data_IF_608469578562
#
_entry.id   IF_608469578562
#
_cell.length_a   1.000
_cell.length_b   1.000
_cell.length_c   1.000
_cell.angle_alpha   90.00
_cell.angle_beta   90.00
_cell.angle_gamma   90.00
#
_symmetry.space_group_name_H-M   'P 1'
#
loop_
_entity.id
_entity.type
_entity.pdbx_description
1 polymer ?
#
# COMPACT_ATOMS: atom_id res chain seq x y z
N UNK A 1 -16.05 29.22 -54.34
CA UNK A 1 -17.16 29.53 -53.57
C UNK A 1 -16.29 30.21 -51.95
N UNK A 2 -17.29 31.18 -52.43
CA UNK A 2 -17.21 32.28 -50.71
C UNK A 2 -18.07 32.47 -49.77
N UNK A 3 -17.86 32.18 -48.20
CA UNK A 3 -18.59 33.21 -47.62
C UNK A 3 -17.63 33.22 -46.52
N UNK A 4 -17.47 34.77 -46.12
CA UNK A 4 -16.90 35.36 -45.50
C UNK A 4 -17.51 35.83 -44.04
N UNK A 5 -16.21 35.73 -42.67
CA UNK A 5 -17.46 36.26 -41.76
C UNK A 5 -17.19 35.32 -40.08
N UNK A 6 -16.49 36.03 -39.26
CA UNK A 6 -16.23 37.27 -38.65
C UNK A 6 -14.81 37.14 -37.19
N UNK A 7 -14.02 37.83 -37.57
CA UNK A 7 -13.11 38.07 -36.11
C UNK A 7 -13.85 38.53 -34.53
N UNK A 8 -12.83 37.89 -33.79
CA UNK A 8 -12.72 38.84 -32.68
C UNK A 8 -10.99 39.02 -32.02
N UNK A 9 -10.71 40.21 -31.99
CA UNK A 9 -9.51 40.41 -31.27
C UNK A 9 -9.34 40.28 -29.86
N UNK A 10 -7.96 40.65 -29.57
CA UNK A 10 -7.69 40.70 -28.36
C UNK A 10 -6.14 40.24 -27.77
N UNK A 11 -5.52 41.32 -28.19
CA UNK A 11 -4.52 41.15 -27.75
C UNK A 11 -4.03 41.78 -26.57
N UNK A 12 -3.22 41.66 -25.81
CA UNK A 12 -1.86 42.79 -25.13
C UNK A 12 -1.24 41.67 -23.85
N UNK A 13 0.06 42.10 -24.44
CA UNK A 13 1.37 41.38 -24.20
C UNK A 13 1.36 42.05 -22.27
N UNK A 14 2.67 41.24 -21.72
CA UNK A 14 3.55 42.32 -20.50
C UNK A 14 4.11 40.99 -19.82
N UNK A 15 5.75 40.83 -20.67
CA UNK A 15 6.64 40.22 -19.69
C UNK A 15 7.29 40.81 -18.58
N UNK A 16 7.43 40.33 -17.27
CA UNK A 16 8.45 39.89 -16.33
C UNK A 16 9.66 39.13 -16.40
N UNK A 17 10.54 40.03 -16.21
CA UNK A 17 12.15 39.12 -15.88
C UNK A 17 12.36 39.42 -14.68
N UNK A 18 13.37 38.36 -14.48
CA UNK A 18 14.51 38.83 -13.22
C UNK A 18 13.98 37.75 -12.16
N UNK A 19 15.23 36.84 -11.92
CA UNK A 19 16.63 36.72 -11.91
C UNK A 19 17.36 36.36 -10.44
N UNK A 20 18.84 36.05 -11.01
CA UNK A 20 19.82 35.69 -9.87
C UNK A 20 19.91 34.39 -9.19
N UNK A 21 20.72 33.75 -9.55
CA UNK A 21 21.62 32.99 -8.89
C UNK A 21 22.06 32.95 -7.35
N UNK A 22 22.45 31.83 -6.39
CA UNK A 22 23.67 31.02 -5.98
C UNK A 22 23.64 30.01 -5.51
N UNK A 23 24.72 29.22 -5.91
CA UNK A 23 26.17 28.75 -5.08
C UNK A 23 25.58 27.53 -3.69
N UNK A 24 25.72 27.39 -3.23
CA UNK A 24 27.08 26.25 -2.90
C UNK A 24 26.76 25.69 -1.83
N UNK A 25 27.38 24.52 -1.45
CA UNK A 25 28.05 24.07 -0.51
C UNK A 25 28.21 22.63 -0.27
N UNK A 26 28.95 21.64 -1.02
CA UNK A 26 30.41 21.86 -0.50
C UNK A 26 31.07 20.96 1.01
N UNK A 27 31.55 20.32 0.88
CA UNK A 27 32.42 19.28 2.06
C UNK A 27 31.46 17.86 2.33
N UNK A 28 32.11 16.95 2.16
CA UNK A 28 33.43 16.33 2.30
C UNK A 28 33.62 15.53 3.64
N UNK A 29 33.98 14.00 3.16
CA UNK A 29 34.58 13.13 4.19
C UNK A 29 34.53 12.06 4.83
N UNK A 30 34.14 11.01 4.71
CA UNK A 30 34.35 9.84 5.30
C UNK A 30 35.97 9.71 5.47
N UNK A 31 36.07 8.90 5.99
CA UNK A 31 36.14 7.44 7.15
C UNK A 31 37.32 8.21 8.17
N UNK A 32 36.42 7.53 9.86
CA UNK A 32 37.60 6.97 10.34
C UNK A 32 37.29 5.45 10.76
N UNK A 33 38.22 4.64 10.42
CA UNK A 33 38.68 3.38 10.44
C UNK A 33 39.62 3.59 11.94
N UNK A 34 39.15 2.50 12.31
CA UNK A 34 40.05 1.67 13.96
C UNK A 34 39.84 0.42 13.54
N UNK A 35 40.86 -0.32 12.96
CA UNK A 35 41.06 -1.34 13.14
C UNK A 35 42.32 -1.29 14.29
N UNK A 36 41.99 -2.37 14.89
CA UNK A 36 43.31 -2.86 16.00
C UNK A 36 42.47 -4.28 16.77
N UNK A 37 43.33 -5.32 16.09
CA UNK A 37 43.41 -6.54 16.02
C UNK A 37 43.37 -6.80 17.55
N UNK A 38 43.57 -8.35 17.98
CA UNK A 38 44.12 -9.48 18.98
C UNK A 38 44.28 -9.99 20.17
N UNK A 39 43.09 -10.60 20.99
CA UNK A 39 43.28 -11.86 21.02
C UNK A 39 44.75 -12.25 21.88
N UNK A 40 44.05 -13.50 23.03
CA UNK A 40 44.89 -14.18 23.55
C UNK A 40 44.36 -14.61 24.81
N UNK A 41 44.12 -15.79 25.73
CA UNK A 41 44.04 -17.06 25.63
C UNK A 41 43.98 -17.86 26.71
N UNK A 42 42.91 -18.80 26.39
CA UNK A 42 42.84 -20.03 27.62
C UNK A 42 42.88 -19.53 29.24
N UNK A 43 42.01 -20.33 29.74
CA UNK A 43 42.09 -22.28 29.85
C UNK A 43 41.07 -22.65 30.90
N UNK A 44 40.29 -24.29 30.13
CA UNK A 44 39.57 -24.50 30.62
C UNK A 44 39.86 -25.65 31.96
N UNK A 45 38.57 -25.88 33.03
CA UNK A 45 38.78 -27.49 32.79
C UNK A 45 37.03 -27.70 32.90
N UNK A 46 36.57 -28.91 31.73
CA UNK A 46 35.68 -29.92 31.92
C UNK A 46 36.13 -31.32 32.23
N UNK A 47 35.48 -31.71 33.21
CA UNK A 47 34.03 -32.66 32.26
C UNK A 47 33.24 -33.22 33.29
N UNK A 48 32.43 -33.56 32.74
CA UNK A 48 31.14 -35.02 32.79
C UNK A 48 30.33 -35.10 31.83
N UNK A 49 30.43 -36.58 31.40
CA UNK A 49 29.67 -36.90 30.04
C UNK A 49 27.96 -37.33 30.56
N UNK A 50 27.31 -37.27 29.94
CA UNK A 50 26.13 -38.23 29.74
C UNK A 50 25.65 -38.30 27.99
N UNK A 51 25.57 -39.85 27.70
CA UNK A 51 25.45 -39.96 26.45
C UNK A 51 23.73 -40.06 25.79
N UNK A 52 23.90 -39.92 24.72
CA UNK A 52 22.98 -40.06 23.64
C UNK A 52 21.67 -40.80 23.70
N UNK A 53 20.79 -41.11 22.52
CA UNK A 53 21.23 -40.68 20.55
C UNK A 53 20.57 -39.59 20.23
N UNK A 54 20.78 -39.56 19.09
CA UNK A 54 19.85 -38.93 18.13
C UNK A 54 18.45 -39.11 17.44
N UNK A 55 17.82 -38.96 16.75
CA UNK A 55 16.64 -39.36 16.48
C UNK A 55 16.50 -37.87 15.00
N UNK A 56 17.06 -38.40 13.84
CA UNK A 56 16.82 -37.62 12.77
C UNK A 56 15.45 -37.91 12.11
N UNK A 57 14.80 -36.94 12.18
CA UNK A 57 13.39 -37.34 10.78
C UNK A 57 13.54 -35.11 10.65
N UNK A 58 14.33 -34.76 9.67
CA UNK A 58 13.70 -33.81 9.13
C UNK A 58 13.06 -33.85 8.04
N UNK A 59 11.79 -34.62 8.56
CA UNK A 59 11.05 -34.50 7.36
C UNK A 59 10.45 -33.74 6.48
N UNK A 60 11.20 -33.41 5.39
CA UNK A 60 10.57 -32.80 4.19
C UNK A 60 9.47 -32.70 4.46
N UNK A 61 8.66 -31.28 4.70
CA UNK A 61 7.05 -31.35 4.36
C UNK A 61 7.37 -30.32 3.12
N UNK A 62 7.74 -30.90 1.96
CA UNK A 62 6.99 -30.07 0.95
C UNK A 62 5.96 -29.81 0.45
N UNK A 63 4.92 -28.84 1.37
CA UNK A 63 3.31 -28.79 0.91
C UNK A 63 3.43 -28.58 -0.10
N UNK A 64 3.40 -29.67 -1.53
CA UNK A 64 3.16 -29.37 -2.18
C UNK A 64 1.41 -29.49 -1.90
N UNK A 65 0.79 -28.31 -1.90
CA UNK A 65 -0.32 -28.23 -2.01
C UNK A 65 -1.08 -27.95 -3.50
N UNK A 66 -1.49 -29.16 -3.95
CA UNK A 66 -2.62 -28.81 -4.69
C UNK A 66 -3.27 -27.84 -4.40
N UNK A 67 -3.22 -26.63 -5.10
CA UNK A 67 -3.84 -25.43 -4.72
C UNK A 67 -5.49 -25.91 -6.08
N UNK A 68 -6.01 -26.56 -5.06
CA UNK A 68 -7.53 -26.50 -5.89
C UNK A 68 -7.37 -25.48 -5.72
N UNK A 69 -7.73 -24.10 -7.06
CA UNK A 69 -7.97 -22.75 -6.84
C UNK A 69 -9.39 -22.69 -5.64
N UNK A 70 -9.59 -22.43 -4.64
CA UNK A 70 -10.85 -22.22 -4.31
C UNK A 70 -11.06 -20.40 -5.02
N UNK A 71 -12.63 -20.39 -6.06
CA UNK A 71 -12.50 -19.16 -6.21
C UNK A 71 -12.54 -17.94 -5.51
N UNK A 72 -11.93 -17.13 -5.51
CA UNK A 72 -11.64 -16.15 -4.16
C UNK A 72 -13.24 -15.52 -4.36
N UNK A 73 -13.59 -16.09 -3.24
CA UNK A 73 -15.15 -15.34 -2.97
C UNK A 73 -15.01 -14.11 -1.79
N UNK A 74 -15.34 -12.79 -2.80
CA UNK A 74 -15.08 -11.36 -1.52
C UNK A 74 -16.58 -11.82 -0.23
N UNK A 75 -16.01 -11.12 1.04
CA UNK A 75 -16.35 -11.21 1.74
C UNK A 75 -15.87 -9.86 2.86
N UNK A 76 -17.11 -9.09 3.25
CA UNK A 76 -17.16 -7.83 3.64
C UNK A 76 -16.59 -7.94 4.88
N UNK A 77 -15.32 -6.89 4.67
CA UNK A 77 -14.65 -6.67 5.71
C UNK A 77 -14.99 -6.65 6.88
N UNK A 78 -14.81 -7.24 8.43
CA UNK A 78 -15.23 -6.34 9.86
C UNK A 78 -14.44 -5.13 10.06
N UNK A 79 -14.93 -4.69 11.16
CA UNK A 79 -13.61 -3.55 11.65
C UNK A 79 -12.48 -3.91 12.49
N UNK A 80 -11.92 -3.89 12.35
CA UNK A 80 -10.54 -5.10 13.22
C UNK A 80 -10.56 -4.16 14.79
N UNK A 81 -10.76 -5.38 16.00
CA UNK A 81 -10.29 -4.89 16.92
C UNK A 81 -9.45 -4.03 17.76
N UNK A 82 -8.53 -3.85 16.74
CA UNK A 82 -6.95 -3.39 16.99
C UNK A 82 -7.52 -2.00 16.27
N UNK A 83 -8.01 -1.79 15.46
CA UNK A 83 -8.05 -0.46 15.13
C UNK A 83 -9.76 0.53 15.76
N UNK A 84 -9.77 0.07 17.09
CA UNK A 84 -10.67 1.01 17.85
C UNK A 84 -9.92 1.86 19.14
N UNK A 85 -8.47 1.79 18.81
CA UNK A 85 -7.73 2.64 19.28
C UNK A 85 -6.93 3.66 18.86
N UNK A 86 -6.73 4.81 19.08
CA UNK A 86 -5.93 5.87 18.92
C UNK A 86 -4.14 5.46 18.98
N UNK A 87 -3.66 4.50 18.53
CA UNK A 87 -2.44 3.76 18.64
C UNK A 87 -1.85 3.27 17.53
N UNK A 88 -0.38 3.03 17.04
CA UNK A 88 -0.01 2.88 16.15
C UNK A 88 -0.10 1.31 15.97
N UNK A 89 -0.44 0.46 16.52
CA UNK A 89 -1.15 -0.82 16.27
C UNK A 89 -2.66 -0.69 15.53
N UNK A 90 -3.11 0.03 15.73
CA UNK A 90 -4.66 0.85 15.89
C UNK A 90 -4.91 1.38 14.08
N UNK A 91 -3.82 2.03 14.05
CA UNK A 91 -2.97 2.85 12.55
C UNK A 91 -3.19 1.93 11.52
N UNK A 92 -1.94 0.89 12.40
CA UNK A 92 -1.81 0.14 11.13
C UNK A 92 -2.65 -1.07 10.57
N UNK A 93 -3.28 -1.22 11.99
CA UNK A 93 -4.68 -2.84 11.59
C UNK A 93 -5.77 -1.87 10.73
N UNK A 94 -5.79 -0.42 10.84
CA UNK A 94 -7.13 0.54 9.87
C UNK A 94 -6.60 0.31 8.89
N UNK A 95 -4.96 0.67 8.61
CA UNK A 95 -4.96 0.36 6.63
C UNK A 95 -5.10 -0.94 6.18
N UNK A 96 -4.64 -1.81 6.95
CA UNK A 96 -4.96 -3.40 6.52
C UNK A 96 -6.21 -3.46 6.30
N UNK A 97 -7.07 -3.03 6.95
CA UNK A 97 -8.76 -3.43 6.76
C UNK A 97 -9.21 -2.19 5.73
N UNK A 98 -8.88 -0.98 5.40
CA UNK A 98 -9.05 0.01 3.67
C UNK A 98 -8.93 -0.79 3.12
N UNK A 99 -7.54 -1.55 2.82
CA UNK A 99 -7.38 -1.92 1.92
C UNK A 99 -8.56 -3.47 1.39
N UNK A 100 -8.33 -4.52 2.36
CA UNK A 100 -9.22 -4.84 2.61
C UNK A 100 -11.00 -4.92 1.98
N UNK A 101 -10.69 -3.56 2.68
CA UNK A 101 -12.28 -3.20 1.67
C UNK A 101 -12.39 -2.39 0.57
N UNK A 102 -11.27 -2.11 -0.16
CA UNK A 102 -10.67 -1.72 -1.45
C UNK A 102 -11.12 -3.45 -2.02
N UNK A 103 -10.61 -4.20 -1.85
CA UNK A 103 -10.75 -5.25 -2.59
C UNK A 103 -11.85 -5.68 -2.88
N UNK A 104 -12.87 -5.48 -1.66
CA UNK A 104 -14.25 -6.10 -1.40
C UNK A 104 -14.98 -5.20 -2.55
N UNK A 105 -14.87 -3.78 -2.24
CA UNK A 105 -15.80 -2.83 -3.31
C UNK A 105 -15.14 -2.66 -4.76
N UNK A 106 -14.17 -3.71 -5.14
CA UNK A 106 -14.10 -3.67 -6.61
C UNK A 106 -13.94 -5.05 -7.08
N UNK A 107 -14.11 -6.06 -6.41
CA UNK A 107 -14.37 -7.59 -6.54
C UNK A 107 -16.07 -8.18 -6.04
N UNK A 108 -16.60 -7.26 -5.04
CA UNK A 108 -17.79 -7.30 -5.12
C UNK A 108 -18.25 -5.49 -5.16
N UNK A 109 -18.91 -5.12 -5.92
CA UNK A 109 -19.30 -3.95 -6.48
C UNK A 109 -19.92 -3.10 -5.34
N UNK A 110 -19.41 -2.56 -4.92
CA UNK A 110 -20.06 -1.73 -3.21
C UNK A 110 -19.11 -1.02 -2.52
N UNK A 111 -19.83 0.60 -3.21
CA UNK A 111 -19.28 1.51 -2.41
C UNK A 111 -19.03 2.31 -1.18
N UNK A 112 -20.46 1.78 -0.58
CA UNK A 112 -20.80 2.38 0.60
C UNK A 112 -19.63 2.06 1.69
N UNK A 113 -19.04 0.67 1.79
CA UNK A 113 -17.97 0.72 3.03
C UNK A 113 -16.68 1.53 2.98
N UNK A 114 -16.73 2.22 2.04
CA UNK A 114 -14.89 3.04 1.82
C UNK A 114 -15.82 4.30 2.02
N UNK A 115 -16.62 4.91 1.62
CA UNK A 115 -17.46 6.45 1.75
C UNK A 115 -16.92 6.59 3.76
N UNK A 116 -17.60 5.71 4.26
CA UNK A 116 -17.01 6.43 5.70
C UNK A 116 -15.71 6.17 6.28
N UNK A 117 -14.78 5.77 5.63
CA UNK A 117 -13.83 5.15 6.19
C UNK A 117 -12.54 5.97 5.20
N UNK A 118 -12.79 6.89 4.29
CA UNK A 118 -12.56 8.02 3.92
C UNK A 118 -12.35 9.43 4.12
N UNK A 119 -11.36 9.92 4.34
CA UNK A 119 -11.23 11.57 3.97
C UNK A 119 -11.95 11.98 3.09
N UNK A 120 -12.82 13.47 2.94
CA UNK A 120 -13.41 13.97 2.12
C UNK A 120 -12.00 14.60 1.07
N UNK A 121 -11.02 15.57 1.20
CA UNK A 121 -10.21 15.68 0.62
C UNK A 121 -9.20 14.43 0.42
N UNK A 122 -9.69 13.23 0.30
CA UNK A 122 -8.59 12.47 -0.09
C UNK A 122 -8.96 11.81 -1.54
N UNK A 123 -8.58 12.27 -2.55
CA UNK A 123 -8.50 11.99 -3.94
C UNK A 123 -8.43 10.38 -4.57
N UNK A 124 -7.39 9.77 -4.26
CA UNK A 124 -7.57 8.72 -4.51
C UNK A 124 -8.41 7.37 -3.69
N UNK A 125 -8.94 7.82 -2.77
CA UNK A 125 -10.09 7.14 -1.96
C UNK A 125 -11.59 7.59 -2.66
N UNK A 126 -11.58 9.06 -3.73
CA UNK A 126 -12.66 8.90 -4.61
C UNK A 126 -12.40 8.63 -5.72
N UNK A 127 -11.69 8.39 -6.39
CA UNK A 127 -11.37 7.02 -7.61
C UNK A 127 -11.41 5.30 -7.04
N UNK A 128 -11.29 5.11 -5.90
CA UNK A 128 -11.63 3.69 -5.28
C UNK A 128 -13.29 3.91 -5.61
N UNK A 129 -14.09 4.84 -5.14
CA UNK A 129 -15.25 4.77 -4.99
C UNK A 129 -16.07 5.08 -6.18
N UNK A 130 -15.49 6.11 -7.15
CA UNK A 130 -15.88 6.02 -8.43
C UNK A 130 -15.67 4.48 -9.12
N UNK A 131 -14.55 3.74 -9.05
CA UNK A 131 -14.84 2.85 -9.70
C UNK A 131 -15.16 1.78 -9.36
N UNK A 132 -15.61 1.75 -7.86
CA UNK A 132 -16.70 0.59 -7.67
C UNK A 132 -18.04 0.72 -8.07
N UNK A 133 -18.72 2.11 -8.14
CA UNK A 133 -19.74 2.51 -8.59
C UNK A 133 -20.09 2.07 -10.05
N UNK A 134 -19.09 2.62 -10.77
CA UNK A 134 -18.88 2.58 -12.09
C UNK A 134 -18.82 0.96 -12.88
N UNK A 135 -18.19 0.12 -12.24
CA UNK A 135 -18.20 -1.63 -11.88
C UNK A 135 -19.80 -1.65 -11.98
N UNK A 136 -20.48 -1.67 -10.92
CA UNK A 136 -21.82 -1.56 -10.08
C UNK A 136 -22.75 -1.16 -11.15
N UNK A 137 -22.63 0.03 -11.96
CA UNK A 137 -23.82 -0.06 -13.15
C UNK A 137 -23.63 -0.29 -14.36
N UNK A 138 -22.04 -1.15 -14.83
CA UNK A 138 -22.20 -2.15 -15.91
C UNK A 138 -21.96 -3.27 -15.53
N UNK A 139 -22.47 -3.27 -14.02
CA UNK A 139 -22.48 -5.54 -13.79
C UNK A 139 -21.31 -5.94 -13.91
N UNK A 140 -20.14 -5.31 -13.87
CA UNK A 140 -18.52 -5.76 -14.19
C UNK A 140 -18.30 -6.15 -12.61
N UNK A 141 -17.03 -6.45 -12.27
CA UNK A 141 -16.08 -7.07 -11.52
C UNK A 141 -14.73 -7.25 -11.51
N UNK A 142 -14.17 -6.69 -10.82
CA UNK A 142 -12.56 -7.68 -10.92
C UNK A 142 -12.79 -8.85 -10.12
N UNK A 143 -11.92 -9.92 -10.63
CA UNK A 143 -11.62 -11.29 -10.07
C UNK A 143 -10.13 -11.79 -10.12
N UNK A 144 -9.43 -12.55 -9.62
CA UNK A 144 -9.58 -12.61 -8.12
C UNK A 144 -9.61 -11.23 -7.60
N UNK A 145 -8.90 -11.43 -6.40
CA UNK A 145 -8.47 -10.46 -5.30
C UNK A 145 -7.31 -9.22 -6.09
N UNK A 146 -7.27 -7.78 -6.13
CA UNK A 146 -6.74 -6.98 -6.82
C UNK A 146 -5.45 -7.04 -6.64
N UNK A 147 -5.20 -6.94 -4.93
CA UNK A 147 -3.74 -6.48 -3.98
C UNK A 147 -3.84 -7.63 -2.97
N UNK A 148 -2.81 -7.56 -2.33
CA UNK A 148 -2.25 -8.25 -1.42
C UNK A 148 -1.23 -7.26 -0.22
N UNK A 149 -1.84 -6.91 0.81
CA UNK A 149 -1.12 -6.37 1.67
C UNK A 149 0.33 -7.31 2.53
N UNK A 150 1.48 -6.47 2.00
CA UNK A 150 2.55 -7.42 2.10
C UNK A 150 3.11 -6.76 3.51
N UNK A 151 3.58 -5.21 3.24
CA UNK A 151 3.99 -4.75 4.57
C UNK A 151 3.34 -3.51 5.45
N UNK A 152 2.91 -3.23 6.13
CA UNK A 152 2.06 -2.08 7.01
C UNK A 152 3.28 -1.58 8.42
N UNK A 153 3.53 -0.05 8.07
CA UNK A 153 4.55 0.25 8.92
C UNK A 153 4.41 1.46 8.98
N UNK A 154 4.77 1.98 10.45
CA UNK A 154 4.38 3.41 10.50
C UNK A 154 6.03 4.26 10.14
N UNK A 155 5.76 5.24 9.53
CA UNK A 155 6.91 6.13 8.96
C UNK A 155 6.97 7.05 9.97
N UNK A 156 5.85 8.15 10.59
CA UNK A 156 5.84 8.79 11.34
C UNK A 156 4.69 8.49 12.11
N UNK A 157 5.05 9.09 13.25
CA UNK A 157 4.04 9.05 14.46
C UNK A 157 4.28 10.35 15.26
N UNK A 158 3.00 11.09 15.39
CA UNK A 158 3.16 12.63 16.51
C UNK A 158 1.78 13.02 16.83
N UNK A 159 1.54 13.76 17.23
CA UNK A 159 0.50 14.50 17.86
C UNK A 159 -0.35 15.14 16.66
N UNK A 160 0.29 15.15 15.60
CA UNK A 160 -0.06 16.46 14.56
C UNK A 160 -0.07 15.66 13.26
N UNK A 161 0.03 14.57 12.97
CA UNK A 161 0.44 13.58 11.79
C UNK A 161 0.98 12.08 12.31
N UNK A 162 0.51 11.34 10.82
CA UNK A 162 0.73 9.65 11.45
C UNK A 162 0.39 9.68 10.19
N UNK A 163 1.83 8.52 9.96
CA UNK A 163 2.30 8.54 8.22
C UNK A 163 2.45 6.90 8.52
N UNK A 164 1.37 6.34 7.66
CA UNK A 164 2.03 4.98 7.47
C UNK A 164 2.36 4.15 5.65
N UNK A 165 3.14 3.75 5.67
CA UNK A 165 3.97 3.12 4.35
C UNK A 165 2.87 1.73 4.23
N UNK A 166 2.40 0.90 3.42
CA UNK A 166 2.02 0.27 2.77
C UNK A 166 2.55 -0.70 1.57
N UNK A 167 3.07 -1.93 1.84
CA UNK A 167 3.85 -2.28 0.50
C UNK A 167 2.73 -3.69 0.07
N UNK A 168 2.59 -3.13 -1.04
CA UNK A 168 1.44 -4.02 -1.63
C UNK A 168 1.95 -4.86 -2.83
N UNK A 169 1.04 -6.32 -2.69
CA UNK A 169 1.47 -6.84 -4.19
C UNK A 169 0.26 -7.07 -4.85
N UNK A 170 0.03 -6.02 -5.91
CA UNK A 170 -0.81 -6.05 -6.92
C UNK A 170 -1.01 -7.04 -7.43
N UNK A 171 -2.04 -7.92 -7.67
CA UNK A 171 -2.34 -9.43 -7.90
C UNK A 171 -2.69 -9.54 -9.45
N UNK A 172 -2.41 -10.20 -10.56
CA UNK A 172 -2.92 -10.40 -11.65
C UNK A 172 -4.15 -10.93 -11.37
N UNK A 173 -4.98 -9.98 -12.33
CA UNK A 173 -6.94 -10.09 -12.12
C UNK A 173 -7.56 -9.53 -13.75
N UNK A 174 -8.35 -9.53 -13.62
CA UNK A 174 -9.09 -9.56 -15.01
C UNK A 174 -10.68 -8.70 -14.59
N UNK A 175 -10.73 -7.60 -15.19
CA UNK A 175 -12.44 -6.77 -15.06
C UNK A 175 -12.92 -7.78 -15.98
N UNK A 176 -13.83 -8.39 -15.27
CA UNK A 176 -15.05 -9.49 -15.91
C UNK A 176 -16.96 -8.29 -16.19
N UNK A 177 -17.00 -9.03 -16.94
CA UNK A 177 -18.68 -8.77 -17.36
C UNK A 177 -18.97 -9.76 -16.25
N UNK A 178 -20.81 -9.64 -16.43
CA UNK A 178 -21.58 -10.16 -15.69
C UNK A 178 -22.07 -12.03 -16.24
N UNK A 179 -21.46 -11.79 -17.82
CA UNK A 179 -21.33 -12.97 -18.30
C UNK A 179 -20.32 -14.06 -17.93
N UNK A 180 -18.99 -13.15 -17.61
CA UNK A 180 -17.76 -13.89 -17.41
C UNK A 180 -16.67 -13.41 -18.46
N UNK A 181 -16.99 -12.60 -19.88
CA UNK A 181 -16.21 -11.91 -20.43
C UNK A 181 -14.97 -11.27 -19.80
N UNK A 182 -13.83 -11.38 -20.06
CA UNK A 182 -12.59 -10.62 -20.01
C UNK A 182 -12.79 -9.11 -20.34
N UNK A 183 -13.00 -8.23 -20.08
CA UNK A 183 -13.15 -6.73 -20.14
C UNK A 183 -11.55 -5.88 -20.13
N UNK A 184 -11.08 -6.12 -19.20
CA UNK A 184 -9.53 -5.25 -19.27
C UNK A 184 -9.16 -6.92 -18.13
N UNK A 185 -7.46 -6.70 -17.98
CA UNK A 185 -6.43 -7.15 -17.35
C UNK A 185 -5.92 -6.33 -16.58
N UNK A 186 -5.77 -6.83 -15.03
CA UNK A 186 -4.21 -6.17 -14.80
C UNK A 186 -2.97 -6.92 -14.42
N UNK A 187 -1.66 -6.97 -14.81
CA UNK A 187 -0.95 -7.56 -14.62
C UNK A 187 -0.63 -7.36 -13.19
N UNK A 188 0.59 -8.71 -12.47
CA UNK A 188 0.71 -8.43 -11.50
C UNK A 188 2.04 -7.76 -10.87
N UNK A 189 1.90 -6.34 -9.99
CA UNK A 189 2.90 -5.62 -10.29
C UNK A 189 3.17 -5.49 -8.56
N UNK A 190 4.36 -5.15 -8.03
CA UNK A 190 4.58 -4.38 -6.30
C UNK A 190 4.52 -2.77 -6.88
N UNK A 191 3.13 -2.36 -5.03
CA UNK A 191 3.72 -0.56 -5.26
C UNK A 191 3.31 -0.45 -3.90
N UNK A 192 4.02 0.89 -3.38
CA UNK A 192 4.40 1.09 -2.25
C UNK A 192 3.38 2.55 -1.88
N UNK A 193 2.36 2.68 -1.16
CA UNK A 193 1.73 3.71 -0.90
C UNK A 193 2.32 4.17 0.46
N UNK A 194 1.96 5.80 0.33
CA UNK A 194 2.36 6.40 2.04
C UNK A 194 0.74 6.76 2.27
N UNK A 195 0.37 6.40 3.40
CA UNK A 195 -0.90 6.45 3.82
C UNK A 195 -0.90 7.68 5.34
N UNK A 196 -2.29 8.50 5.09
CA UNK A 196 -2.26 9.51 6.57
C UNK A 196 -3.92 8.96 7.15
N UNK A 197 -3.78 7.99 7.98
CA UNK A 197 -4.77 7.54 9.06
C UNK A 197 -4.77 9.01 9.93
N UNK A 198 -6.11 9.39 10.19
CA UNK A 198 -6.07 10.52 10.85
C UNK A 198 -7.34 9.73 12.01
N UNK A 199 -7.23 10.17 13.11
CA UNK A 199 -7.90 9.40 14.15
C UNK A 199 -8.84 10.83 14.47
N UNK A 200 -10.31 10.82 14.47
CA UNK A 200 -11.20 12.24 14.82
C UNK A 200 -12.26 11.90 16.14
N UNK A 201 -11.20 11.02 17.00
CA UNK A 201 -11.51 11.39 18.33
C UNK A 201 -12.26 9.51 18.60
N UNK A 202 -13.00 9.49 17.61
CA UNK A 202 -13.76 7.89 17.90
C UNK A 202 -13.81 6.90 16.93
N UNK A 203 -13.26 7.38 15.61
CA UNK A 203 -12.67 6.61 14.23
C UNK A 203 -11.83 6.84 13.71
N UNK A 204 -11.01 6.07 12.68
CA UNK A 204 -10.55 6.64 11.67
C UNK A 204 -10.43 7.01 10.64
N UNK A 205 -10.36 7.86 9.96
CA UNK A 205 -10.61 8.12 8.30
C UNK A 205 -8.83 7.90 7.66
N UNK A 206 -8.99 7.40 6.49
CA UNK A 206 -8.28 7.41 5.74
C UNK A 206 -7.81 8.31 4.28
N UNK A 207 -6.52 8.70 4.41
CA UNK A 207 -6.03 9.56 3.34
C UNK A 207 -4.79 8.94 2.85
N UNK A 208 -4.88 8.69 1.27
CA UNK A 208 -3.94 8.23 0.35
C UNK A 208 -2.89 9.33 -0.08
N UNK A 209 -1.91 9.32 0.30
CA UNK A 209 -1.17 10.97 -0.23
C UNK A 209 -0.05 10.49 -1.61
N UNK A 210 -0.11 9.17 -1.73
CA UNK A 210 0.37 8.85 -3.40
C UNK A 210 1.36 7.28 -3.16
N UNK A 211 1.72 6.55 -4.60
CA UNK A 211 2.41 5.84 -4.46
C UNK A 211 3.53 6.21 -4.19
N UNK A 212 5.08 5.44 -3.84
CA UNK A 212 6.28 5.83 -3.48
C UNK A 212 7.17 5.14 -4.39
N UNK A 213 6.68 4.18 -5.40
CA UNK A 213 7.72 3.48 -6.38
C UNK A 213 7.97 2.08 -6.04
#
# INVERSE_FOLDING_TARGET
>A
MARIGSARAGACVVVIVCGALLAGCDGGSDPTTSAATASVTSTSPAPTSSSSPASSSSTSASASESATSEAYVPVKPKFPKGAKENSEAGAVAFVEYYWAVVNYALTKPDAEPLIPISETDCKQCDQYIILANDLLSKSERFAPALLSVSTTSIVAWTSKDVRVKADLLLLESWRLSSSGEVRDKQDSEKASFLLRPTWNGFEWKMKVIGDLG
#
